data_IF_165356455835
#
_entry.id   IF_165356455835
#
_cell.length_a   1.000
_cell.length_b   1.000
_cell.length_c   1.000
_cell.angle_alpha   90.00
_cell.angle_beta   90.00
_cell.angle_gamma   90.00
#
_symmetry.space_group_name_H-M   'P 1'
#
loop_
_entity.id
_entity.type
_entity.pdbx_description
1 polymer ?
#
# COMPACT_ATOMS: atom_id res chain seq x y z
N UNK A 1 21.43 14.33 -2.36
CA UNK A 1 20.08 14.24 -1.86
C UNK A 1 19.11 14.34 -0.53
N UNK A 2 18.01 14.41 -0.25
CA UNK A 2 17.51 14.69 1.13
C UNK A 2 16.86 13.12 0.96
N UNK A 3 17.02 12.70 2.53
CA UNK A 3 17.13 11.02 2.74
C UNK A 3 15.58 11.14 2.21
N UNK A 4 14.02 11.52 2.44
CA UNK A 4 13.20 11.30 1.40
C UNK A 4 13.56 11.10 0.20
N UNK A 5 14.06 11.92 -0.64
CA UNK A 5 14.38 11.93 -2.13
C UNK A 5 15.49 10.58 -2.61
N UNK A 6 15.76 9.98 -1.21
CA UNK A 6 17.35 8.89 -1.78
C UNK A 6 16.14 7.55 -1.36
N UNK A 7 14.73 7.63 -0.56
CA UNK A 7 14.14 6.46 -0.61
C UNK A 7 13.19 6.20 -0.96
N UNK A 8 12.44 7.61 -1.89
CA UNK A 8 11.69 7.20 -3.04
C UNK A 8 12.41 7.19 -4.07
N UNK A 9 13.68 7.10 -4.69
CA UNK A 9 14.15 6.86 -5.66
C UNK A 9 14.64 5.48 -6.21
N UNK A 10 14.51 4.71 -4.37
CA UNK A 10 15.03 3.32 -3.89
C UNK A 10 13.95 2.36 -4.41
N UNK A 11 12.46 3.20 -3.37
CA UNK A 11 11.30 2.60 -3.98
C UNK A 11 11.00 2.64 -5.30
N UNK A 12 11.19 3.70 -6.04
CA UNK A 12 10.73 4.04 -7.20
C UNK A 12 11.82 2.86 -8.34
N UNK A 13 12.94 2.53 -8.49
CA UNK A 13 14.05 0.94 -8.87
C UNK A 13 13.42 0.01 -8.45
N UNK A 14 13.01 -0.40 -6.94
CA UNK A 14 12.47 -1.79 -6.74
C UNK A 14 11.25 -2.00 -7.91
N UNK A 15 10.15 -0.96 -7.17
CA UNK A 15 9.10 -1.35 -7.79
C UNK A 15 9.09 -1.25 -9.81
N UNK A 16 9.87 -0.72 -10.52
CA UNK A 16 10.14 -0.66 -11.52
C UNK A 16 10.77 -1.96 -12.02
N UNK A 17 12.00 -2.65 -11.28
CA UNK A 17 12.45 -3.55 -11.55
C UNK A 17 11.26 -4.83 -11.76
N UNK A 18 10.65 -4.55 -10.53
CA UNK A 18 9.86 -5.70 -10.35
C UNK A 18 8.53 -5.59 -11.39
N UNK A 19 8.06 -4.42 -11.96
CA UNK A 19 6.99 -4.05 -12.46
C UNK A 19 7.31 -4.62 -14.13
N UNK A 20 7.55 -4.84 -14.66
CA UNK A 20 8.56 -5.72 -15.89
C UNK A 20 8.47 -7.36 -15.53
N UNK A 21 7.95 -7.71 -14.49
CA UNK A 21 7.61 -8.98 -14.40
C UNK A 21 6.49 -9.80 -14.06
N UNK A 22 5.46 -8.61 -13.65
CA UNK A 22 4.50 -9.00 -13.54
C UNK A 22 3.72 -9.33 -14.44
N UNK A 23 2.96 -10.32 -14.51
CA UNK A 23 1.81 -10.89 -15.62
C UNK A 23 1.03 -9.71 -15.69
N UNK A 24 0.53 -9.19 -17.03
CA UNK A 24 -0.34 -8.46 -17.89
C UNK A 24 -1.63 -8.83 -18.60
N UNK A 25 -2.01 -8.27 -19.00
CA UNK A 25 -3.12 -8.80 -20.14
C UNK A 25 -2.36 -8.04 -21.51
N UNK A 26 -3.61 -7.76 -22.43
CA UNK A 26 -2.94 -7.74 -23.82
C UNK A 26 -2.84 -6.55 -24.28
N UNK A 27 -3.62 -5.43 -23.16
CA UNK A 27 -3.60 -3.85 -23.26
C UNK A 27 -2.44 -3.08 -22.00
N UNK A 28 -1.14 -4.08 -21.35
CA UNK A 28 -0.77 -3.89 -20.73
C UNK A 28 -0.88 -3.74 -19.09
N UNK A 29 -2.34 -3.77 -19.13
CA UNK A 29 -2.52 -3.61 -17.81
C UNK A 29 -2.43 -4.75 -16.71
N UNK A 30 -1.72 -4.14 -15.61
CA UNK A 30 -1.36 -5.89 -14.39
C UNK A 30 -2.78 -7.00 -14.24
N UNK A 31 -2.58 -7.85 -14.55
CA UNK A 31 -3.38 -8.98 -14.86
C UNK A 31 -3.26 -10.69 -13.49
N UNK A 32 -2.07 -10.48 -12.81
CA UNK A 32 -2.39 -11.26 -11.67
C UNK A 32 -3.39 -12.06 -11.31
N UNK A 33 -3.19 -13.21 -10.85
CA UNK A 33 -4.52 -13.80 -10.44
C UNK A 33 -4.64 -13.66 -8.70
N UNK A 34 -5.52 -12.84 -8.96
CA UNK A 34 -6.38 -12.23 -7.58
C UNK A 34 -6.48 -13.31 -6.64
N UNK A 35 -7.42 -14.41 -6.60
CA UNK A 35 -7.71 -15.40 -5.76
C UNK A 35 -6.36 -16.48 -5.39
N UNK A 36 -5.50 -16.17 -6.37
CA UNK A 36 -4.44 -16.77 -6.30
C UNK A 36 -3.28 -16.10 -5.19
N UNK A 37 -3.26 -14.54 -5.03
CA UNK A 37 -3.06 -13.59 -4.23
C UNK A 37 -3.44 -13.57 -2.85
N UNK A 38 -5.01 -14.17 -2.61
CA UNK A 38 -5.51 -13.99 -1.43
C UNK A 38 -5.10 -15.65 -0.46
N UNK A 39 -4.74 -16.75 -1.32
CA UNK A 39 -4.22 -18.42 -1.02
C UNK A 39 -2.35 -17.66 -0.41
N UNK A 40 -1.73 -16.85 -1.31
CA UNK A 40 -0.52 -16.98 -0.69
C UNK A 40 -0.23 -15.94 0.45
N UNK A 41 -1.16 -14.53 0.58
CA UNK A 41 -1.04 -13.90 1.73
C UNK A 41 -0.96 -14.56 3.03
N UNK A 42 -1.40 -15.95 2.99
CA UNK A 42 -1.43 -15.77 4.47
C UNK A 42 0.46 -16.11 4.88
N UNK A 43 1.67 -15.99 3.88
CA UNK A 43 2.66 -16.17 4.09
C UNK A 43 3.47 -14.77 3.78
N UNK A 44 2.42 -13.66 3.85
CA UNK A 44 3.40 -12.26 4.09
C UNK A 44 4.25 -12.04 5.25
N UNK A 45 3.49 -12.23 5.94
CA UNK A 45 4.59 -12.09 7.74
C UNK A 45 5.49 -12.74 7.93
N UNK A 46 5.94 -13.99 7.43
CA UNK A 46 6.52 -15.31 7.89
C UNK A 46 7.93 -14.41 7.92
N UNK A 47 8.63 -13.50 6.83
CA UNK A 47 10.10 -12.84 7.09
C UNK A 47 10.09 -11.78 8.12
N UNK A 48 8.67 -10.99 8.06
CA UNK A 48 8.81 -9.60 9.28
C UNK A 48 8.60 -9.73 10.45
N UNK A 49 8.42 -11.03 10.66
CA UNK A 49 7.65 -11.64 12.30
C UNK A 49 9.30 -12.21 12.69
N UNK A 50 10.10 -12.60 11.93
CA UNK A 50 11.73 -12.94 12.82
C UNK A 50 12.12 -11.63 12.60
N UNK A 51 12.06 -10.24 12.05
CA UNK A 51 12.35 -9.19 12.47
C UNK A 51 11.83 -8.41 13.37
N UNK A 52 10.78 -8.71 13.22
CA UNK A 52 9.73 -7.77 14.40
C UNK A 52 8.62 -8.91 15.43
N UNK A 53 9.45 -9.75 15.87
CA UNK A 53 8.56 -10.73 16.64
C UNK A 53 6.89 -10.60 17.28
N UNK A 54 7.33 -8.69 17.85
CA UNK A 54 5.63 -8.63 18.29
C UNK A 54 4.16 -8.70 17.67
N UNK A 55 4.87 -8.91 16.11
CA UNK A 55 3.60 -9.26 15.23
C UNK A 55 3.13 -10.97 14.70
N UNK A 56 4.12 -11.51 15.61
CA UNK A 56 4.36 -13.00 15.30
C UNK A 56 2.51 -13.84 15.77
N UNK A 57 2.19 -14.30 14.92
CA UNK A 57 0.47 -14.87 15.22
C UNK A 57 0.28 -15.92 14.10
N UNK A 58 -0.75 -16.75 14.26
CA UNK A 58 -1.40 -18.02 13.29
C UNK A 58 -1.83 -16.68 12.52
N UNK A 59 -1.32 -17.19 10.80
CA UNK A 59 -2.02 -16.58 10.37
C UNK A 59 -3.70 -16.93 9.35
N UNK A 60 -4.12 -15.90 9.34
CA UNK A 60 -5.63 -15.80 9.05
C UNK A 60 -5.62 -15.30 7.67
N UNK A 61 -6.41 -16.31 6.68
CA UNK A 61 -6.66 -15.44 5.09
C UNK A 61 -7.08 -14.15 5.63
N UNK A 62 -6.97 -13.12 4.59
CA UNK A 62 -7.71 -12.58 4.01
C UNK A 62 -9.10 -12.55 2.95
N UNK A 63 -10.49 -12.12 3.19
CA UNK A 63 -10.99 -12.61 2.67
C UNK A 63 -11.70 -11.40 1.13
N UNK A 64 -11.82 -11.60 -0.15
CA UNK A 64 -12.80 -10.53 -0.60
C UNK A 64 -13.63 -10.09 -0.70
N UNK A 65 -14.26 -8.69 -0.65
CA UNK A 65 -14.98 -8.48 0.20
C UNK A 65 -16.44 -7.83 -1.43
N UNK A 66 -17.46 -9.17 -0.70
CA UNK A 66 -18.29 -9.26 -1.43
C UNK A 66 -19.04 -7.67 -2.24
N UNK A 67 -18.75 -6.25 -1.07
CA UNK A 67 -19.64 -5.32 -1.58
C UNK A 67 -18.69 -4.38 -2.30
N UNK A 68 -17.41 -4.78 -2.83
CA UNK A 68 -16.20 -4.17 -3.07
C UNK A 68 -16.44 -2.55 -3.86
N UNK A 69 -17.75 -2.79 -5.00
CA UNK A 69 -18.05 -1.61 -5.72
C UNK A 69 -18.17 -0.58 -4.93
N UNK A 70 -19.06 -0.84 -4.15
CA UNK A 70 -19.67 -0.05 -2.67
C UNK A 70 -18.26 0.60 -1.80
N UNK A 71 -17.54 -0.31 -1.28
CA UNK A 71 -16.44 0.37 -0.94
C UNK A 71 -15.60 0.84 -1.31
N UNK A 72 -15.38 0.67 -2.86
CA UNK A 72 -14.26 2.04 -4.27
C UNK A 72 -15.07 3.62 -3.69
N UNK A 73 -16.81 3.45 -3.58
CA UNK A 73 -17.70 4.69 -3.88
C UNK A 73 -17.20 5.33 -2.64
N UNK A 74 -16.88 4.95 -1.56
CA UNK A 74 -16.69 5.08 -0.37
C UNK A 74 -15.18 5.68 0.24
N UNK A 75 -14.08 5.16 -0.72
CA UNK A 75 -13.07 5.56 -0.68
C UNK A 75 -12.07 4.10 -0.09
N UNK A 76 -12.58 3.31 0.25
CA UNK A 76 -12.29 2.26 1.02
C UNK A 76 -11.32 1.02 -0.11
N UNK A 77 -10.42 0.70 0.48
CA UNK A 77 -9.76 -0.54 0.12
C UNK A 77 -9.36 -1.51 0.86
N UNK A 78 -9.95 -1.41 2.10
CA UNK A 78 -10.06 -2.67 2.76
C UNK A 78 -10.73 -1.96 3.84
N UNK A 79 -11.29 -3.41 5.21
CA UNK A 79 -11.62 -3.48 6.24
C UNK A 79 -11.09 -4.65 7.04
N UNK A 80 -10.92 -3.97 8.24
CA UNK A 80 -10.73 -5.33 9.48
C UNK A 80 -12.06 -5.23 10.37
N UNK A 81 -12.47 -6.08 10.65
CA UNK A 81 -13.83 -5.99 11.49
C UNK A 81 -13.54 -6.66 12.91
N UNK A 82 -12.82 -5.71 14.00
CA UNK A 82 -12.75 -6.55 15.03
C UNK A 82 -13.47 -7.20 15.73
N UNK A 83 -14.70 -7.07 15.69
CA UNK A 83 -15.44 -8.30 16.62
C UNK A 83 -15.49 -10.04 16.17
N UNK A 84 -15.23 -9.96 14.82
CA UNK A 84 -14.66 -11.36 14.18
C UNK A 84 -13.28 -11.15 14.04
N UNK A 85 -12.61 -10.55 14.17
CA UNK A 85 -10.85 -10.37 13.47
C UNK A 85 -10.89 -10.90 11.86
N UNK A 86 -12.15 -10.71 10.95
CA UNK A 86 -11.69 -10.79 9.53
C UNK A 86 -11.56 -9.42 9.12
N UNK A 87 -10.44 -10.03 8.55
CA UNK A 87 -9.76 -8.54 7.20
C UNK A 87 -10.04 -9.10 5.99
N UNK A 88 -10.80 -7.67 5.13
CA UNK A 88 -11.57 -8.04 3.95
C UNK A 88 -11.65 -7.30 3.19
N UNK A 89 -10.64 -7.47 1.89
CA UNK A 89 -9.94 -6.35 0.90
C UNK A 89 -11.11 -6.51 -0.24
N UNK A 90 -10.88 -5.12 -0.55
CA UNK A 90 -11.80 -4.22 -1.93
C UNK A 90 -11.22 -5.04 -3.07
N UNK A 91 -11.69 -5.88 -3.77
CA UNK A 91 -11.20 -6.41 -5.25
C UNK A 91 -11.91 -5.63 -6.05
N UNK A 92 -12.43 -4.23 -6.32
CA UNK A 92 -12.48 -3.81 -7.16
C UNK A 92 -12.08 -2.80 -7.50
N UNK A 93 -10.97 -2.49 -6.25
CA UNK A 93 -9.67 -1.26 -6.75
C UNK A 93 -8.67 -1.78 -7.55
N UNK A 94 -7.71 -1.13 -7.71
CA UNK A 94 -6.77 -1.14 -8.62
C UNK A 94 -6.07 -2.35 -8.50
N UNK A 95 -5.85 -3.31 -9.36
CA UNK A 95 -5.36 -4.80 -8.86
C UNK A 95 -4.27 -4.99 -8.52
N UNK A 96 -3.28 -4.29 -8.88
CA UNK A 96 -1.83 -3.74 -8.44
C UNK A 96 -1.46 -3.67 -7.18
N UNK A 97 -2.33 -3.22 -6.33
CA UNK A 97 -2.18 -2.88 -5.24
C UNK A 97 -2.93 -3.42 -3.93
N UNK A 98 -3.90 -4.72 -4.79
CA UNK A 98 -4.67 -5.52 -4.13
C UNK A 98 -3.75 -6.50 -3.18
N UNK A 99 -2.56 -6.84 -3.56
CA UNK A 99 -1.46 -8.10 -2.69
C UNK A 99 -1.33 -7.36 -1.48
N UNK A 100 -0.60 -5.80 -1.64
CA UNK A 100 -0.34 -4.86 -0.71
C UNK A 100 -1.23 -4.61 0.74
N UNK A 101 -2.54 -4.42 0.00
CA UNK A 101 -4.01 -4.01 0.69
C UNK A 101 -3.92 -5.49 1.69
N UNK A 102 -4.01 -6.70 0.96
CA UNK A 102 -3.93 -7.97 1.69
C UNK A 102 -2.55 -8.09 2.88
N UNK A 103 -1.94 -7.16 2.53
CA UNK A 103 -0.35 -7.30 3.77
C UNK A 103 -1.01 -6.04 4.82
N UNK A 104 -1.24 -4.75 4.32
CA UNK A 104 -2.38 -3.87 5.12
C UNK A 104 -3.40 -4.35 6.28
N UNK A 105 -4.25 -5.32 5.58
CA UNK A 105 -5.08 -5.65 6.60
C UNK A 105 -4.92 -6.73 7.56
N UNK A 106 -3.82 -7.86 7.12
CA UNK A 106 -3.54 -8.27 8.09
C UNK A 106 -2.55 -8.10 9.22
N UNK A 107 -2.06 -6.67 8.83
CA UNK A 107 -0.90 -5.75 10.15
C UNK A 107 -2.79 -5.23 11.31
N UNK A 108 -3.50 -4.86 10.92
CA UNK A 108 -4.68 -5.03 12.05
C UNK A 108 -5.20 -6.46 12.47
N UNK A 109 -4.97 -7.58 11.70
CA UNK A 109 -5.30 -8.74 12.61
C UNK A 109 -4.20 -9.00 13.87
N UNK A 110 -2.81 -8.67 13.97
CA UNK A 110 -1.75 -8.35 13.99
C UNK A 110 -1.93 -7.39 15.50
N UNK A 111 -3.17 -6.62 15.58
CA UNK A 111 -3.13 -5.38 16.41
C UNK A 111 -2.31 -4.10 16.40
N UNK A 112 -2.05 -4.33 14.99
CA UNK A 112 -1.39 -2.38 14.48
C UNK A 112 -2.75 -1.85 14.31
N UNK A 113 -3.18 -1.00 15.14
CA UNK A 113 -4.72 -0.44 14.83
C UNK A 113 -4.37 1.07 14.35
N UNK A 114 -3.46 1.89 14.05
CA UNK A 114 -2.74 2.85 13.56
C UNK A 114 -2.96 2.70 12.09
N UNK A 115 -3.68 3.46 11.51
CA UNK A 115 -3.68 3.51 9.90
C UNK A 115 -2.38 3.93 9.47
N UNK A 116 -1.88 4.43 9.76
CA UNK A 116 -0.42 5.01 9.55
C UNK A 116 0.99 4.10 9.87
N UNK A 117 0.60 3.18 10.79
CA UNK A 117 1.63 1.81 10.90
C UNK A 117 0.84 1.17 10.24
N UNK A 118 -0.08 0.56 10.50
CA UNK A 118 -0.76 0.02 9.08
C UNK A 118 -0.05 -0.57 8.23
N UNK A 119 -0.07 0.91 7.60
CA UNK A 119 0.37 1.14 5.83
C UNK A 119 2.14 0.70 5.81
N UNK A 120 2.84 1.21 6.81
CA UNK A 120 4.07 0.70 7.23
C UNK A 120 4.58 -0.29 7.62
N UNK A 121 3.76 -1.50 8.17
CA UNK A 121 3.69 -3.05 8.64
C UNK A 121 3.46 -3.39 7.43
N UNK A 122 2.15 -2.99 6.38
CA UNK A 122 2.06 -3.91 5.66
C UNK A 122 2.74 -3.89 4.72
N UNK A 123 3.33 -2.34 4.40
CA UNK A 123 4.68 -2.40 3.53
C UNK A 123 5.82 -3.49 3.36
N UNK A 124 6.32 -3.16 4.80
CA UNK A 124 7.04 -3.94 5.06
C UNK A 124 7.04 -5.59 5.32
N UNK A 125 6.19 -5.46 5.24
CA UNK A 125 5.75 -7.36 5.17
C UNK A 125 5.63 -7.94 3.90
N UNK A 126 4.93 -6.85 3.11
CA UNK A 126 4.74 -7.44 1.85
C UNK A 126 6.18 -6.91 0.84
N UNK A 127 7.00 -6.31 1.57
CA UNK A 127 8.43 -6.03 0.04
C UNK A 127 9.49 -7.17 0.91
N UNK A 128 9.15 -7.64 2.17
CA UNK A 128 10.50 -8.68 2.56
C UNK A 128 9.83 -9.73 2.37
N UNK A 129 8.39 -10.30 2.35
CA UNK A 129 8.27 -11.59 1.81
C UNK A 129 8.58 -12.13 0.24
N UNK A 130 8.85 -13.81 0.30
CA UNK A 130 9.55 -14.41 -0.84
C UNK A 130 8.83 -14.31 -2.43
N UNK A 131 7.55 -13.23 -2.05
CA UNK A 131 6.57 -13.33 -3.23
C UNK A 131 6.76 -12.00 -4.04
N UNK A 132 6.99 -12.24 -5.55
CA UNK A 132 7.40 -11.30 -6.69
C UNK A 132 5.92 -10.10 -6.11
N UNK A 133 5.16 -11.11 -6.41
CA UNK A 133 3.80 -10.19 -6.45
C UNK A 133 3.48 -9.04 -5.31
N UNK A 134 3.73 -9.72 -3.98
CA UNK A 134 3.71 -9.05 -3.03
C UNK A 134 4.44 -7.97 -2.68
N UNK A 135 5.98 -8.27 -3.34
CA UNK A 135 6.97 -7.41 -3.26
C UNK A 135 6.70 -6.02 -4.29
N UNK A 136 6.47 -6.41 -5.35
CA UNK A 136 5.69 -5.24 -6.32
C UNK A 136 4.55 -4.23 -5.72
N UNK A 137 3.57 -5.09 -5.24
CA UNK A 137 2.25 -4.32 -4.91
C UNK A 137 2.76 -3.23 -3.28
N UNK A 138 3.90 -4.07 -3.24
CA UNK A 138 4.70 -3.19 -1.52
C UNK A 138 5.47 -2.17 -2.11
N UNK A 139 5.94 -2.35 -2.63
CA UNK A 139 6.95 -1.29 -3.48
C UNK A 139 6.18 -0.39 -3.80
N UNK A 140 4.92 -0.71 -4.75
CA UNK A 140 4.55 0.29 -5.43
C UNK A 140 3.24 1.21 -4.28
N UNK A 141 2.81 0.48 -3.67
CA UNK A 141 2.23 1.27 -2.25
C UNK A 141 3.57 2.26 -1.75
N UNK A 142 4.54 1.65 -0.95
CA UNK A 142 4.93 2.75 -0.28
C UNK A 142 5.53 3.95 -1.62
N UNK A 143 6.13 3.61 -2.69
CA UNK A 143 6.33 4.86 -3.60
C UNK A 143 5.32 5.79 -3.49
N UNK A 144 4.00 5.57 -3.66
CA UNK A 144 2.73 6.40 -3.54
C UNK A 144 2.78 7.48 -2.79
N UNK A 145 3.03 7.21 -0.84
CA UNK A 145 3.28 7.54 0.26
C UNK A 145 4.50 8.51 0.06
N UNK A 146 5.80 8.17 -0.45
CA UNK A 146 6.27 8.52 -0.54
C UNK A 146 6.65 9.55 -1.56
N UNK A 147 6.27 9.54 -2.65
CA UNK A 147 5.71 10.41 -3.69
C UNK A 147 4.91 11.38 -3.62
N UNK A 148 3.86 11.12 -2.89
CA UNK A 148 3.27 11.96 -2.22
C UNK A 148 3.68 13.47 -1.72
N UNK A 149 4.48 12.63 -0.31
CA UNK A 149 5.05 13.50 0.59
C UNK A 149 6.06 14.24 -0.59
N UNK A 150 7.26 13.70 -1.09
CA UNK A 150 8.62 14.52 -1.99
C UNK A 150 7.37 15.41 -2.75
N UNK A 151 6.36 15.23 -3.67
CA UNK A 151 5.45 16.20 -4.37
C UNK A 151 5.45 17.49 -3.79
N UNK A 152 4.58 17.22 -2.66
CA UNK A 152 4.51 18.58 -1.27
C UNK A 152 5.55 19.27 -1.18
N UNK A 153 7.16 18.88 -0.92
CA UNK A 153 8.36 19.87 -0.28
C UNK A 153 9.07 19.63 -1.82
N UNK A 154 8.82 19.51 -2.62
CA UNK A 154 9.78 19.25 -3.93
C UNK A 154 9.28 18.71 -5.39
N UNK A 155 8.72 19.34 -6.07
CA UNK A 155 7.87 18.81 -7.79
C UNK A 155 9.04 18.56 -8.74
N UNK A 156 9.73 19.84 -8.60
CA UNK A 156 11.16 19.47 -9.60
C UNK A 156 11.55 18.04 -9.54
N UNK A 157 11.98 17.17 -7.85
CA UNK A 157 12.48 16.64 -7.51
C UNK A 157 11.90 15.32 -7.68
N UNK A 158 10.63 15.33 -7.63
CA UNK A 158 9.67 14.05 -8.20
C UNK A 158 9.91 13.75 -9.82
N UNK A 159 9.76 14.84 -10.48
CA UNK A 159 9.72 14.39 -11.74
C UNK A 159 10.72 14.12 -12.43
N UNK A 160 11.77 14.33 -11.56
CA UNK A 160 12.85 14.05 -11.91
C UNK A 160 13.24 12.65 -11.78
N UNK A 161 12.70 11.87 -10.43
CA UNK A 161 12.92 10.23 -10.02
C UNK A 161 11.97 10.09 -10.98
N UNK A 162 10.86 10.32 -11.02
CA UNK A 162 9.99 9.40 -12.10
C UNK A 162 9.96 9.73 -13.18
N UNK A 163 10.87 10.45 -14.26
CA UNK A 163 11.37 10.42 -15.40
C UNK A 163 13.10 9.62 -15.75
N UNK A 164 13.12 9.45 -14.27
CA UNK A 164 14.54 8.47 -14.25
C UNK A 164 14.23 6.93 -14.29
N UNK A 165 13.58 6.91 -13.52
CA UNK A 165 13.06 5.16 -12.78
C UNK A 165 11.89 4.80 -13.18
N UNK A 166 10.99 5.58 -13.65
CA UNK A 166 9.73 4.50 -14.28
C UNK A 166 9.72 4.11 -15.51
N UNK A 167 9.14 2.69 -15.50
CA UNK A 167 9.46 1.38 -16.50
C UNK A 167 7.95 1.88 -17.29
N UNK A 168 7.54 1.89 -18.47
CA UNK A 168 5.97 2.11 -19.12
C UNK A 168 5.12 1.10 -18.06
N UNK A 169 5.77 -0.29 -17.37
CA UNK A 169 4.24 -0.90 -16.99
C UNK A 169 3.99 -0.27 -15.53
N UNK A 170 5.09 0.57 -15.01
CA UNK A 170 4.80 0.72 -13.79
C UNK A 170 4.21 2.15 -13.76
N UNK A 171 4.23 3.23 -14.63
CA UNK A 171 3.61 4.42 -15.66
C UNK A 171 2.05 4.34 -15.79
N UNK A 172 2.11 2.65 -16.46
CA UNK A 172 0.42 2.29 -16.55
C UNK A 172 -0.09 1.74 -14.90
N UNK A 173 0.27 0.77 -14.48
CA UNK A 173 -0.11 1.03 -12.78
C UNK A 173 -0.51 2.16 -12.35
N UNK A 174 0.34 2.91 -12.27
CA UNK A 174 0.46 4.48 -11.70
C UNK A 174 -0.37 5.13 -12.27
N UNK A 175 -0.78 5.06 -13.53
CA UNK A 175 -2.15 5.87 -14.25
C UNK A 175 -3.50 4.97 -13.65
N UNK A 176 -3.18 3.94 -14.06
CA UNK A 176 -4.48 3.28 -13.95
C UNK A 176 -5.03 3.78 -12.03
N UNK A 177 -4.40 3.06 -11.41
CA UNK A 177 -4.68 4.13 -10.06
C UNK A 177 -4.75 5.04 -9.93
N UNK A 178 -4.38 6.30 -10.50
CA UNK A 178 -5.01 7.57 -10.61
C UNK A 178 -5.88 7.65 -11.32
N UNK A 179 -6.48 7.15 -12.31
CA UNK A 179 -7.82 7.33 -13.22
C UNK A 179 -8.90 6.67 -12.63
N UNK A 180 -8.34 5.51 -11.49
CA UNK A 180 -9.51 5.03 -11.09
C UNK A 180 -9.91 5.36 -9.90
N UNK A 181 -9.27 5.99 -8.96
CA UNK A 181 -10.21 7.25 -7.57
C UNK A 181 -10.09 8.14 -8.23
N UNK A 182 -9.72 9.10 -9.22
CA UNK A 182 -10.65 9.86 -9.58
C UNK A 182 -11.76 10.23 -10.40
N UNK A 183 -11.95 9.09 -11.31
CA UNK A 183 -13.30 8.30 -11.41
C UNK A 183 -14.40 8.20 -10.55
N UNK A 184 -13.93 7.99 -8.91
CA UNK A 184 -15.11 7.67 -7.93
C UNK A 184 -14.99 8.84 -6.87
N UNK A 185 -14.34 10.03 -7.37
CA UNK A 185 -14.46 11.50 -6.45
C UNK A 185 -15.70 11.95 -6.27
N UNK A 186 -16.33 11.89 -5.33
CA UNK A 186 -17.83 12.22 -5.32
C UNK A 186 -18.27 12.90 -4.12
N UNK A 187 -19.46 13.51 -3.49
CA UNK A 187 -19.60 14.12 -2.54
C UNK A 187 -20.07 13.10 -1.23
N UNK A 188 -20.20 11.55 -1.77
CA UNK A 188 -20.21 10.27 -1.05
C UNK A 188 -19.32 10.04 -0.28
N UNK A 189 -18.08 10.03 -1.66
CA UNK A 189 -16.64 9.67 -0.82
C UNK A 189 -16.01 10.21 0.12
N UNK A 190 -16.54 12.34 0.03
CA UNK A 190 -15.84 13.17 0.75
C UNK A 190 -16.45 12.92 2.28
N UNK A 191 -17.89 12.87 2.24
CA UNK A 191 -18.94 12.14 3.26
C UNK A 191 -18.54 10.93 4.15
N UNK A 192 -18.34 9.99 3.27
CA UNK A 192 -17.02 8.51 4.10
C UNK A 192 -15.90 9.28 4.59
N UNK A 193 -15.37 9.56 3.80
CA UNK A 193 -14.13 10.15 4.47
C UNK A 193 -13.86 11.15 5.98
N UNK A 194 -14.89 11.96 5.89
CA UNK A 194 -15.22 13.10 6.77
C UNK A 194 -15.61 11.97 8.38
N UNK A 195 -16.55 11.12 8.10
CA UNK A 195 -17.32 10.08 8.94
C UNK A 195 -16.21 9.26 9.55
N UNK A 196 -15.13 9.14 8.29
CA UNK A 196 -14.22 7.87 9.26
C UNK A 196 -13.18 8.56 10.09
N UNK A 197 -12.96 9.75 9.20
CA UNK A 197 -11.41 10.64 10.31
C UNK A 197 -11.95 10.63 11.61
N UNK A 198 -13.58 11.34 11.46
CA UNK A 198 -14.14 11.61 13.12
C UNK A 198 -13.97 10.57 13.68
N UNK A 199 -14.32 9.40 13.32
CA UNK A 199 -14.21 8.06 13.98
C UNK A 199 -12.89 8.09 14.35
N UNK A 200 -11.93 7.92 14.13
CA UNK A 200 -10.27 7.92 14.24
C UNK A 200 -9.89 8.66 15.03
N UNK A 201 -10.29 9.94 15.21
CA UNK A 201 -10.12 11.00 16.21
C UNK A 201 -10.95 10.65 17.18
N UNK A 202 -12.12 9.96 17.66
CA UNK A 202 -12.46 9.77 18.60
C UNK A 202 -12.26 8.65 19.31
N UNK A 203 -11.45 7.54 18.19
CA UNK A 203 -10.49 6.66 19.19
C UNK A 203 -9.16 6.87 19.05
N UNK A 204 -8.74 8.14 19.52
CA UNK A 204 -7.10 8.72 20.11
C UNK A 204 -6.08 8.60 18.65
N UNK A 205 -6.66 8.88 17.57
CA UNK A 205 -6.03 8.40 16.87
C UNK A 205 -5.59 9.88 15.92
N UNK A 206 -5.30 11.18 16.34
CA UNK A 206 -5.19 12.35 15.99
C UNK A 206 -4.82 12.86 14.85
N UNK A 207 -3.75 12.00 14.73
CA UNK A 207 -2.75 12.08 13.01
C UNK A 207 -3.87 11.54 11.85
N UNK A 208 -4.36 11.61 12.12
CA UNK A 208 -5.47 10.92 10.96
C UNK A 208 -5.00 10.41 9.59
N UNK A 209 -5.60 10.16 8.63
CA UNK A 209 -6.05 10.05 7.10
C UNK A 209 -5.34 11.44 6.37
N UNK A 210 -4.96 12.78 7.12
CA UNK A 210 -4.10 14.10 6.36
C UNK A 210 -2.97 13.77 6.55
N UNK A 211 -2.05 13.29 7.36
CA UNK A 211 -0.59 13.30 8.06
C UNK A 211 0.21 11.97 7.21
N UNK A 212 0.17 12.07 5.82
CA UNK A 212 1.51 11.30 5.40
C UNK A 212 2.41 11.12 6.06
N UNK A 213 2.90 12.29 6.91
CA UNK A 213 3.95 12.65 7.80
C UNK A 213 4.42 10.97 8.35
N UNK A 214 3.52 9.66 9.50
CA UNK A 214 3.71 9.34 9.81
C UNK A 214 4.50 7.72 9.47
N UNK A 215 3.56 7.36 8.18
CA UNK A 215 3.82 6.70 7.47
C UNK A 215 5.51 6.72 6.59
N UNK A 216 5.21 7.86 6.42
CA UNK A 216 6.88 8.43 5.21
C UNK A 216 7.81 8.28 6.14
N UNK A 217 7.70 8.69 7.51
CA UNK A 217 8.59 8.70 8.28
C UNK A 217 9.08 7.36 8.54
N UNK A 218 8.30 6.19 9.22
CA UNK A 218 8.43 5.37 9.50
C UNK A 218 9.23 4.87 8.09
N UNK A 219 8.92 5.21 6.91
CA UNK A 219 9.63 4.13 5.53
C UNK A 219 11.00 5.13 5.65
N UNK A 220 11.08 6.10 5.76
CA UNK A 220 12.37 6.60 5.38
C UNK A 220 13.60 6.19 6.64
N UNK A 221 13.13 6.29 8.04
CA UNK A 221 13.84 5.13 8.85
C UNK A 221 14.34 4.15 9.17
N UNK A 222 13.17 3.18 8.29
CA UNK A 222 13.27 1.93 8.06
C UNK A 222 14.12 1.58 6.96
N UNK A 223 14.11 2.39 5.97
CA UNK A 223 15.03 1.85 4.46
C UNK A 223 15.59 2.98 4.05
N UNK A 224 16.22 3.82 5.22
CA UNK A 224 17.29 5.03 4.82
C UNK A 224 18.68 4.81 4.65
N UNK A 225 18.78 3.36 5.59
CA UNK A 225 20.04 2.91 5.57
C UNK A 225 20.30 1.51 4.15
N UNK A 226 19.56 1.41 3.79
CA UNK A 226 19.50 0.64 2.36
C UNK A 226 19.27 1.83 0.73
N UNK A 227 18.65 2.59 0.77
CA UNK A 227 18.65 3.72 0.40
C UNK A 227 19.83 4.59 0.08
N UNK A 228 20.36 4.61 1.15
CA UNK A 228 21.95 5.40 1.18
C UNK A 228 22.51 4.51 0.58
N UNK A 229 22.91 3.35 0.54
CA UNK A 229 24.09 1.98 0.17
C UNK A 229 23.54 1.82 -1.76
N UNK A 230 22.66 2.43 -1.86
CA UNK A 230 22.08 2.31 -3.46
C UNK A 230 23.03 3.33 -4.52
#
# INVERSE_FOLDING_TARGET
MSTLAQVTLYFACQAADLSTQMVRDSEGHFAEDLDNCFRRGVSVYEELEQKLPCLAMPSVPCKPMFFSRLQSMMGFTGVYFPFTGEANVNVDAPACLVPATIAHEMSHQRMVFSELEANFVGIAAAVSCGDPVFQYSGWLMGLIQLCNALYAVSPDLWYQIAAASFTPELSTDWEDNNAYWRALESPVEEAAAQTFDTFLKSNGQDLCIQSYGACVDLLVTWFGDEAGAF
#
